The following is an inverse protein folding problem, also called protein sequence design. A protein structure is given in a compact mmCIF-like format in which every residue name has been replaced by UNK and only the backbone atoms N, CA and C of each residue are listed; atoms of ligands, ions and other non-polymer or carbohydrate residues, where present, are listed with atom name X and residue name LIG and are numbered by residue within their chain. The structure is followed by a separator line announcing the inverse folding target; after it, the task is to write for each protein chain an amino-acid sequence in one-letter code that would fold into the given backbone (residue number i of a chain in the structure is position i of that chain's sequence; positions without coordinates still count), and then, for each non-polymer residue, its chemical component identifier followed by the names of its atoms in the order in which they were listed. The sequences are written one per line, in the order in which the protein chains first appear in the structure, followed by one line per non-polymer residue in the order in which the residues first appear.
data_IF_805564293243
#
_entry.id   IF_805564293243
#
_cell.length_a   1.000
_cell.length_b   1.000
_cell.length_c   1.000
_cell.angle_alpha   90.00
_cell.angle_beta   90.00
_cell.angle_gamma   90.00
#
_symmetry.space_group_name_H-M   'P 1'
#
loop_
_entity.id
_entity.type
_entity.pdbx_description
1 polymer ?
#
# COMPACT_ATOMS: atom_id res chain seq x y z
N UNK A 1 -2.29 5.54 0.69
CA UNK A 1 -0.38 4.65 0.01
C UNK A 1 0.01 6.01 -0.46
N UNK A 2 1.41 5.72 -0.40
CA UNK A 2 2.28 7.06 -0.92
C UNK A 2 3.23 6.32 -2.04
N UNK A 3 3.11 6.22 -3.40
CA UNK A 3 3.75 5.80 -4.31
C UNK A 3 4.71 6.42 -4.57
N UNK A 4 6.62 6.62 -4.45
CA UNK A 4 7.24 7.75 -4.79
C UNK A 4 8.24 6.88 -5.44
N UNK A 5 8.81 7.78 -7.14
CA UNK A 5 9.31 6.80 -7.83
C UNK A 5 11.00 7.29 -6.83
N UNK A 6 11.68 6.22 -6.96
CA UNK A 6 12.81 6.05 -6.33
C UNK A 6 14.65 6.60 -7.14
N UNK A 7 14.17 7.84 -7.66
CA UNK A 7 15.40 8.40 -8.10
C UNK A 7 15.50 9.82 -8.00
N UNK A 8 15.09 10.18 -6.86
CA UNK A 8 15.15 11.64 -6.52
C UNK A 8 16.61 12.12 -6.01
N UNK A 9 17.29 13.02 -6.05
CA UNK A 9 18.43 13.87 -5.10
C UNK A 9 17.62 14.44 -3.86
N UNK A 10 16.85 13.78 -2.98
CA UNK A 10 16.16 13.84 -1.76
C UNK A 10 17.14 13.70 -0.41
N UNK A 11 17.76 14.33 0.06
CA UNK A 11 18.57 14.28 1.33
C UNK A 11 17.41 13.25 2.06
N UNK A 12 18.22 12.69 2.86
CA UNK A 12 17.73 11.43 4.20
C UNK A 12 16.67 12.08 4.75
N UNK A 13 15.29 11.87 5.05
CA UNK A 13 14.51 12.67 5.48
C UNK A 13 13.33 11.65 6.25
N UNK A 14 12.58 12.03 7.01
CA UNK A 14 11.69 11.40 7.71
C UNK A 14 10.35 12.38 7.42
N UNK A 15 9.51 11.48 6.17
CA UNK A 15 8.53 12.17 5.68
C UNK A 15 7.18 12.24 6.22
N UNK A 16 6.49 13.00 7.20
CA UNK A 16 4.53 13.40 7.06
C UNK A 16 4.50 13.36 6.00
N UNK A 17 3.36 12.57 6.08
CA UNK A 17 2.24 13.38 4.71
C UNK A 17 0.98 12.73 5.40
N UNK A 18 0.09 13.84 5.55
CA UNK A 18 -1.22 13.29 5.65
C UNK A 18 -2.00 13.66 4.33
N UNK A 19 -2.67 12.47 3.99
CA UNK A 19 -3.35 12.60 2.58
C UNK A 19 -4.88 13.30 3.25
N UNK A 20 -4.48 14.19 1.64
CA UNK A 20 -5.79 15.41 1.60
C UNK A 20 -7.12 15.45 1.14
N UNK A 21 -7.24 13.99 0.31
CA UNK A 21 -8.11 13.60 -0.20
C UNK A 21 -8.93 11.97 -0.10
N UNK A 22 -10.19 11.57 -0.14
CA UNK A 22 -11.49 12.26 1.23
C UNK A 22 -11.52 11.01 1.89
N UNK A 23 -12.50 11.02 3.03
CA UNK A 23 -12.37 10.41 4.51
C UNK A 23 -12.55 9.06 4.46
N UNK A 24 -11.68 8.31 4.56
CA UNK A 24 -12.32 6.61 5.00
C UNK A 24 -12.75 6.55 6.34
N UNK A 25 -13.44 7.66 7.01
CA UNK A 25 -13.62 7.31 8.45
C UNK A 25 -14.49 8.08 8.58
N UNK A 26 -15.06 9.54 8.17
CA UNK A 26 -16.36 10.27 8.81
C UNK A 26 -17.46 10.13 8.70
N UNK A 27 -17.74 9.16 7.38
CA UNK A 27 -18.98 8.89 7.29
C UNK A 27 -19.05 7.66 8.03
N UNK A 28 -18.44 6.81 8.52
CA UNK A 28 -18.14 5.07 8.65
C UNK A 28 -18.09 5.65 10.28
N UNK A 29 -18.01 5.96 11.01
CA UNK A 29 -17.81 7.02 12.43
C UNK A 29 -19.21 7.06 12.62
N UNK A 30 -20.16 7.84 11.75
CA UNK A 30 -21.66 8.27 11.73
C UNK A 30 -22.00 7.03 11.53
N UNK A 31 -21.77 6.02 10.78
CA UNK A 31 -22.44 4.55 10.79
C UNK A 31 -22.26 3.88 11.74
N UNK A 32 -21.11 3.55 12.25
CA UNK A 32 -20.69 3.13 13.67
C UNK A 32 -21.79 3.63 14.93
N UNK A 33 -21.76 5.22 15.05
CA UNK A 33 -23.15 5.66 15.72
C UNK A 33 -24.60 5.44 15.63
N UNK A 34 -24.88 4.89 14.71
CA UNK A 34 -26.34 5.00 14.34
C UNK A 34 -26.58 2.94 14.34
N UNK A 35 -25.73 2.41 14.36
CA UNK A 35 -26.29 0.51 14.24
C UNK A 35 -25.39 -0.48 15.24
N UNK A 36 -25.90 -1.27 15.61
CA UNK A 36 -25.53 -2.17 16.29
C UNK A 36 -23.95 -3.35 15.22
N UNK A 37 -23.18 -2.46 14.68
CA UNK A 37 -22.31 -3.01 13.35
C UNK A 37 -21.18 -2.63 13.15
N UNK A 38 -20.37 -2.86 14.41
CA UNK A 38 -18.91 -2.23 14.67
C UNK A 38 -17.85 -3.31 13.97
N UNK A 39 -18.61 -4.67 13.66
CA UNK A 39 -18.05 -5.54 13.01
C UNK A 39 -18.00 -5.80 11.52
N UNK A 40 -18.69 -4.78 10.22
CA UNK A 40 -18.96 -4.49 9.24
C UNK A 40 -17.94 -3.71 9.33
N UNK A 41 -18.02 -2.54 10.23
CA UNK A 41 -17.23 -1.02 10.08
C UNK A 41 -15.64 -1.56 10.26
N UNK A 42 -15.30 -1.99 11.01
CA UNK A 42 -13.77 -2.85 11.12
C UNK A 42 -13.43 -3.25 9.61
N UNK A 43 -14.26 -4.49 9.52
CA UNK A 43 -14.10 -5.40 8.41
C UNK A 43 -13.24 -4.36 6.72
N UNK A 44 -14.27 -3.31 6.89
CA UNK A 44 -13.97 -2.23 5.60
C UNK A 44 -12.60 -1.54 5.80
N UNK A 45 -12.76 -1.05 6.79
CA UNK A 45 -11.52 0.10 6.57
C UNK A 45 -10.45 -1.04 6.46
N UNK A 46 -10.58 -1.83 7.49
CA UNK A 46 -9.23 -2.90 6.95
C UNK A 46 -8.88 -3.33 5.58
N UNK A 47 -10.30 -3.62 4.86
CA UNK A 47 -10.39 -3.99 3.23
C UNK A 47 -9.67 -2.90 2.46
N UNK A 48 -10.24 -1.62 2.56
CA UNK A 48 -9.43 -0.64 1.75
C UNK A 48 -8.06 -0.35 2.25
N UNK A 49 -7.71 -0.79 4.02
CA UNK A 49 -6.11 -0.25 4.14
C UNK A 49 -5.63 -1.34 3.04
N UNK A 50 -5.80 -2.45 3.47
CA UNK A 50 -5.03 -4.11 3.31
C UNK A 50 -5.20 -4.23 1.41
N UNK A 51 -6.00 -3.51 1.09
CA UNK A 51 -6.29 -3.73 -0.79
C UNK A 51 -5.25 -3.24 -1.43
N UNK A 52 -4.75 -1.88 -0.77
CA UNK A 52 -4.04 -0.94 -1.24
C UNK A 52 -2.64 -2.01 -1.59
N UNK A 53 -2.23 -2.29 -0.42
CA UNK A 53 -0.93 -3.13 -0.16
C UNK A 53 -1.06 -4.61 -0.93
N UNK A 54 -2.37 -5.30 -0.92
CA UNK A 54 -2.52 -6.33 -1.58
C UNK A 54 -2.50 -6.41 -2.77
N UNK A 55 -2.79 -4.74 -3.71
CA UNK A 55 -2.69 -4.74 -5.26
C UNK A 55 -1.68 -4.72 -6.05
N UNK A 56 -0.47 -4.22 -4.80
CA UNK A 56 0.77 -4.10 -5.25
C UNK A 56 1.85 -4.83 -5.21
N UNK A 57 1.23 -6.31 -4.39
CA UNK A 57 2.25 -7.40 -4.83
C UNK A 57 1.99 -8.03 -5.57
N UNK A 58 3.13 -8.88 -5.71
CA UNK A 58 3.24 -9.93 -7.09
C UNK A 58 1.76 -11.21 -7.20
N UNK A 59 1.24 -10.92 -6.85
CA UNK A 59 0.16 -12.13 -6.33
C UNK A 59 -1.05 -11.16 -5.91
N UNK A 60 -1.88 -10.28 -6.55
CA UNK A 60 -3.29 -9.90 -5.63
C UNK A 60 -4.31 -10.95 -6.04
N UNK A 61 -4.61 -11.15 -4.97
CA UNK A 61 -6.77 -11.83 -4.98
C UNK A 61 -6.82 -11.51 -3.69
N UNK A 62 -8.35 -11.49 -4.08
CA UNK A 62 -9.18 -11.02 -2.68
C UNK A 62 -9.64 -12.61 -2.79
N UNK A 63 -9.63 -12.72 -1.37
CA UNK A 63 -10.04 -14.19 -0.66
C UNK A 63 -11.08 -13.86 0.43
N UNK A 64 -12.04 -14.95 0.46
CA UNK A 64 -12.46 -15.05 1.54
C UNK A 64 -13.01 -16.81 1.59
N UNK A 65 -12.97 -17.12 2.81
CA UNK A 65 -12.97 -18.50 3.08
C UNK A 65 -14.61 -18.24 3.97
N UNK A 66 -15.41 -17.49 4.06
CA UNK A 66 -16.45 -17.89 5.01
C UNK A 66 -17.34 -16.81 4.51
N UNK A 67 -16.84 -15.65 3.69
CA UNK A 67 -17.55 -14.47 2.88
C UNK A 67 -17.00 -14.24 1.83
N UNK A 68 -18.13 -13.35 0.82
CA UNK A 68 -17.57 -13.39 -0.35
C UNK A 68 -16.97 -11.75 0.14
N UNK A 69 -15.64 -11.38 -0.33
CA UNK A 69 -15.00 -10.40 -0.31
C UNK A 69 -14.68 -9.63 -1.28
N UNK A 70 -15.51 -9.12 -1.92
CA UNK A 70 -15.84 -8.24 -3.59
C UNK A 70 -15.95 -7.14 -2.93
N UNK A 71 -15.62 -6.13 -3.99
CA UNK A 71 -15.72 -4.51 -3.49
C UNK A 71 -16.83 -3.86 -3.68
N UNK A 72 -17.75 -4.83 -4.52
CA UNK A 72 -18.92 -4.60 -4.33
C UNK A 72 -20.71 -4.79 -3.34
N UNK A 73 -19.69 -5.06 -2.94
CA UNK A 73 -20.44 -5.86 -1.64
C UNK A 73 -20.68 -5.24 -0.22
N UNK A 74 -19.36 -3.85 -0.71
CA UNK A 74 -19.13 -3.35 0.53
C UNK A 74 -19.97 -1.74 -0.08
N UNK A 75 -19.72 -1.20 -0.62
CA UNK A 75 -20.00 0.09 -1.18
C UNK A 75 -19.40 1.11 -2.12
N UNK A 76 -19.77 1.82 -2.87
CA UNK A 76 -19.25 2.86 -3.93
C UNK A 76 -18.27 3.00 -3.63
N UNK A 77 -17.54 3.43 -2.77
CA UNK A 77 -16.18 4.47 -2.33
C UNK A 77 -15.30 2.86 -2.44
N UNK A 78 -15.46 1.98 -1.91
CA UNK A 78 -14.28 0.78 -1.95
C UNK A 78 -14.56 0.05 -3.37
N UNK A 79 -15.73 0.54 -3.78
CA UNK A 79 -15.20 0.05 -5.41
C UNK A 79 -14.65 0.99 -6.16
N UNK A 80 -14.63 2.03 -5.60
CA UNK A 80 -13.91 3.11 -6.61
C UNK A 80 -12.23 2.74 -6.12
N UNK A 81 -12.15 3.03 -4.97
CA UNK A 81 -10.79 2.38 -4.71
C UNK A 81 -9.81 1.40 -5.23
N UNK A 82 -10.88 0.34 -5.21
CA UNK A 82 -10.41 -1.06 -5.81
C UNK A 82 -10.41 -0.19 -7.21
N UNK A 83 -11.25 0.10 -7.85
CA UNK A 83 -10.70 0.46 -9.98
C UNK A 83 -9.53 1.38 -9.44
N UNK A 84 -9.49 2.49 -8.83
CA UNK A 84 -8.48 3.23 -8.89
C UNK A 84 -7.07 2.53 -8.80
N UNK A 85 -6.81 1.68 -7.57
CA UNK A 85 -5.61 0.80 -7.60
C UNK A 85 -5.63 -0.63 -8.74
N UNK A 86 -6.66 -1.09 -8.81
CA UNK A 86 -6.33 -1.89 -10.23
C UNK A 86 -5.86 -1.26 -11.45
N UNK A 87 -6.55 -0.34 -11.58
CA UNK A 87 -5.77 0.60 -13.08
C UNK A 87 -4.23 1.12 -12.70
N UNK A 88 -3.99 1.96 -11.11
CA UNK A 88 -2.72 1.72 -11.36
C UNK A 88 -2.17 0.50 -11.39
N UNK A 89 -1.71 -0.60 -10.99
CA UNK A 89 -2.01 -2.44 -11.19
C UNK A 89 -1.41 -2.22 -12.42
N UNK A 90 -2.17 -1.89 -12.95
CA UNK A 90 -2.53 -2.46 -15.03
C UNK A 90 -1.49 -1.56 -15.60
N UNK A 91 -1.67 -0.09 -15.24
CA UNK A 91 -0.27 0.51 -15.76
C UNK A 91 0.91 -0.02 -15.43
N UNK A 92 1.41 -0.38 -14.15
CA UNK A 92 2.30 -0.61 -13.74
C UNK A 92 2.62 -2.15 -13.98
N UNK A 93 2.16 -2.69 -14.87
CA UNK A 93 2.27 -4.22 -15.20
C UNK A 93 3.34 -4.73 -16.34
N UNK A 94 4.12 -3.38 -16.83
CA UNK A 94 5.43 -3.25 -17.87
C UNK A 94 6.18 -3.69 -16.55
N UNK A 95 6.19 -2.71 -15.72
CA UNK A 95 7.42 -3.03 -15.13
C UNK A 95 7.24 -3.96 -13.90
N UNK A 96 6.41 -4.42 -13.42
CA UNK A 96 6.00 -5.68 -12.40
C UNK A 96 6.55 -6.99 -13.06
N UNK A 97 6.32 -7.17 -14.42
CA UNK A 97 6.36 -8.09 -15.40
C UNK A 97 8.27 -8.32 -15.17
N UNK A 98 9.01 -7.00 -15.61
CA UNK A 98 10.28 -6.93 -15.97
C UNK A 98 10.86 -7.40 -14.60
N UNK A 99 10.47 -6.80 -13.36
CA UNK A 99 11.17 -7.27 -12.16
C UNK A 99 10.46 -8.59 -11.49
N UNK A 100 9.28 -9.13 -12.33
CA UNK A 100 9.05 -10.88 -12.23
C UNK A 100 10.20 -11.29 -12.87
N UNK A 101 10.51 -11.24 -13.94
CA UNK A 101 11.83 -11.75 -15.29
C UNK A 101 13.04 -11.70 -14.36
N UNK A 102 13.19 -10.52 -14.03
CA UNK A 102 14.64 -10.31 -12.99
C UNK A 102 14.59 -10.97 -11.69
N UNK A 103 13.51 -11.17 -11.13
CA UNK A 103 13.21 -12.08 -10.09
C UNK A 103 13.58 -13.78 -10.46
N UNK A 104 13.18 -14.38 -11.21
CA UNK A 104 13.55 -15.26 -11.96
C UNK A 104 14.80 -15.49 -12.24
N UNK A 105 15.55 -14.50 -13.06
CA UNK A 105 16.62 -15.01 -13.32
C UNK A 105 17.93 -14.18 -12.30
N UNK A 106 17.42 -13.89 -11.35
CA UNK A 106 18.88 -13.41 -10.26
C UNK A 106 18.64 -13.95 -8.97
N UNK A 107 17.30 -14.67 -8.74
CA UNK A 107 16.67 -14.96 -7.30
C UNK A 107 16.22 -13.82 -6.12
N UNK A 108 16.61 -12.48 -6.79
CA UNK A 108 15.90 -11.19 -6.08
C UNK A 108 14.63 -11.16 -5.94
N UNK A 109 13.87 -10.96 -4.69
CA UNK A 109 12.43 -10.56 -4.75
C UNK A 109 12.08 -8.88 -5.45
N UNK A 110 10.93 -9.35 -5.85
CA UNK A 110 10.33 -8.29 -6.51
C UNK A 110 10.03 -7.29 -5.41
N UNK A 111 9.26 -7.62 -4.23
CA UNK A 111 9.11 -6.84 -3.41
C UNK A 111 10.23 -7.23 -2.51
N UNK A 112 11.19 -5.80 -1.81
CA UNK A 112 12.23 -5.95 -1.61
C UNK A 112 12.37 -5.44 0.22
N UNK A 113 12.69 -5.53 0.99
CA UNK A 113 12.79 -4.85 2.55
C UNK A 113 13.78 -3.52 2.12
N UNK A 114 13.43 -2.71 3.24
CA UNK A 114 14.81 -1.54 2.98
C UNK A 114 16.30 -1.93 3.10
N UNK A 115 16.23 -2.65 3.88
CA UNK A 115 17.81 -3.61 4.29
C UNK A 115 18.56 -3.95 3.11
N UNK A 116 17.17 -4.81 2.40
CA UNK A 116 17.86 -4.91 1.10
C UNK A 116 18.74 -4.11 -0.28
N UNK A 117 18.40 -3.08 -0.15
CA UNK A 117 18.75 -2.29 -0.81
C UNK A 117 19.18 -1.51 0.32
N UNK A 118 18.99 -0.72 0.98
CA UNK A 118 20.34 0.21 1.96
C UNK A 118 20.43 -0.30 3.37
N UNK A 119 21.61 -1.60 2.61
CA UNK A 119 22.31 -2.17 3.97
C UNK A 119 23.32 -1.34 4.96
N UNK A 120 23.98 0.14 3.79
CA UNK A 120 24.47 0.54 4.46
C UNK A 120 24.10 1.21 5.84
N UNK A 121 22.44 1.56 5.80
CA UNK A 121 21.74 2.54 6.45
C UNK A 121 21.06 1.85 7.41
N UNK A 122 21.57 2.40 9.09
CA UNK A 122 21.09 1.89 9.85
C UNK A 122 20.03 1.72 10.45
N UNK A 123 18.89 2.84 9.95
CA UNK A 123 17.49 3.11 9.72
C UNK A 123 17.21 2.00 9.08
N UNK A 124 17.27 1.44 8.09
CA UNK A 124 16.71 1.15 6.79
C UNK A 124 16.27 -0.63 7.92
N UNK A 125 17.06 -0.95 8.65
CA UNK A 125 17.04 -1.91 10.09
C UNK A 125 15.30 -1.89 10.40
N UNK A 126 14.82 -1.23 10.67
CA UNK A 126 13.59 -0.91 11.44
C UNK A 126 12.13 -0.82 10.58
N UNK A 127 12.59 -0.32 9.44
CA UNK A 127 11.55 -0.16 8.64
C UNK A 127 10.75 -1.53 7.83
N UNK A 128 9.76 -1.51 8.49
CA UNK A 128 8.33 -2.88 8.11
C UNK A 128 7.30 -2.08 7.90
N UNK A 129 7.06 -0.74 7.70
CA UNK A 129 5.71 -0.34 7.43
C UNK A 129 6.24 0.21 5.82
N UNK A 130 7.17 -0.03 5.12
CA UNK A 130 7.42 0.40 3.86
C UNK A 130 8.49 -0.75 2.96
N UNK A 131 8.45 -0.62 2.05
CA UNK A 131 9.54 -1.62 1.23
C UNK A 131 9.69 -1.09 -0.12
N UNK A 132 10.53 -1.51 -1.43
CA UNK A 132 11.02 -1.16 -2.50
C UNK A 132 10.32 -2.17 -3.42
N UNK A 133 9.37 -1.85 -4.21
CA UNK A 133 8.82 -2.35 -5.21
C UNK A 133 9.65 -2.37 -6.13
N UNK A 134 10.33 -3.40 -6.68
CA UNK A 134 11.60 -3.33 -7.56
C UNK A 134 12.60 -2.47 -7.12
N UNK A 135 13.83 -2.18 -8.02
CA UNK A 135 14.27 -0.64 -8.35
C UNK A 135 14.37 0.46 -8.36
N UNK A 136 12.83 0.83 -8.40
CA UNK A 136 12.55 2.35 -8.74
C UNK A 136 11.41 3.12 -7.90
N UNK A 137 10.86 2.12 -7.17
CA UNK A 137 9.41 2.54 -6.38
C UNK A 137 9.49 2.32 -5.40
N UNK A 138 9.46 2.98 -4.19
CA UNK A 138 8.82 2.77 -2.41
C UNK A 138 7.66 3.04 -2.57
N UNK A 139 7.29 2.13 -2.00
CA UNK A 139 5.58 1.78 -1.63
C UNK A 139 5.34 2.10 0.05
N UNK A 140 4.66 2.90 0.50
CA UNK A 140 4.44 3.35 1.79
C UNK A 140 3.25 2.70 2.04
N UNK A 141 2.22 2.10 2.21
CA UNK A 141 0.82 1.96 2.70
C UNK A 141 0.27 2.49 3.79
N UNK A 142 -0.61 2.97 3.75
CA UNK A 142 -1.47 3.63 5.09
C UNK A 142 -1.87 2.18 5.74
N UNK A 143 -1.66 2.98 7.34
CA UNK A 143 -1.86 1.53 8.32
C UNK A 143 -3.10 2.22 9.37
N UNK A 144 -2.64 3.10 9.44
CA UNK A 144 -3.42 4.38 10.44
C UNK A 144 -4.62 4.87 9.89
N UNK A 145 -5.60 4.74 11.39
CA UNK A 145 -7.12 5.11 10.92
C UNK A 145 -6.99 6.57 10.61
N UNK A 146 -5.93 7.57 11.07
CA UNK A 146 -5.82 9.23 10.75
C UNK A 146 -5.19 9.47 9.30
N UNK A 147 -5.24 8.42 8.38
CA UNK A 147 -4.89 8.79 7.23
C UNK A 147 -3.44 9.44 6.95
N UNK A 148 -2.60 9.40 8.30
CA UNK A 148 -1.51 9.71 8.46
C UNK A 148 -0.51 8.86 8.08
N UNK A 149 0.78 8.79 6.82
CA UNK A 149 1.47 8.04 6.60
C UNK A 149 3.14 9.09 6.98
N UNK A 150 3.64 7.93 7.97
CA UNK A 150 5.13 8.14 7.94
C UNK A 150 5.82 7.42 7.32
N UNK A 151 6.47 8.18 6.19
CA UNK A 151 7.85 7.03 5.67
C UNK A 151 9.42 7.82 5.19
N UNK A 152 10.07 6.82 5.90
CA UNK A 152 11.43 7.50 5.58
C UNK A 152 11.98 7.47 4.10
N UNK A 153 12.68 8.65 3.40
CA UNK A 153 13.56 8.73 2.26
C UNK A 153 14.83 8.10 3.20
N UNK A 154 15.22 7.10 2.22
CA UNK A 154 16.80 6.90 2.17
C UNK A 154 17.87 8.18 1.32
N UNK A 155 18.68 7.98 1.41
CA UNK A 155 19.88 8.92 0.39
C UNK A 155 19.69 8.83 -0.41
N UNK A 156 19.11 9.17 -2.12
CA UNK A 156 19.18 9.02 -3.06
C UNK A 156 20.23 9.19 -3.87
N UNK A 157 20.33 8.47 -4.96
CA UNK A 157 21.31 8.88 -6.28
C UNK A 157 20.61 9.29 -7.00
#
# INVERSE_FOLDING_TARGET
MVLYPWKTTTPKRLLHVKLIEPPYTERYVRWCERSEGEIIAFLLLDFCLRMQFGLLSTHSRLHGSKSYRVPWLFDDEALEVCRRFTRLKLRLMPYLYRMAVKSHETGIPSMRAMVMEFDRDPAARYLDMQYMLGDSLLVAPVFREDNEVEYYLPEGR
#
